data_IF_480117632814
#
_entry.id   IF_480117632814
#
_cell.length_a   1.000
_cell.length_b   1.000
_cell.length_c   1.000
_cell.angle_alpha   90.00
_cell.angle_beta   90.00
_cell.angle_gamma   90.00
#
_symmetry.space_group_name_H-M   'P 1'
#
loop_
_entity.id
_entity.type
_entity.pdbx_description
1 polymer ?
#
# COMPACT_ATOMS: atom_id res chain seq x y z
N UNK A 1 -9.95 -61.29 -14.06
CA UNK A 1 -10.34 -59.75 -14.19
C UNK A 1 -10.14 -58.55 -13.25
N UNK A 2 -9.37 -59.03 -11.84
CA UNK A 2 -9.51 -58.27 -11.36
C UNK A 2 -8.53 -57.08 -11.07
N UNK A 3 -7.12 -57.52 -12.01
CA UNK A 3 -6.22 -56.78 -11.40
C UNK A 3 -5.95 -55.27 -12.68
N UNK A 4 -7.29 -55.52 -13.93
CA UNK A 4 -7.30 -54.08 -14.52
C UNK A 4 -8.17 -52.92 -13.38
N UNK A 5 -9.10 -53.24 -12.79
CA UNK A 5 -9.31 -52.46 -11.62
C UNK A 5 -8.81 -51.83 -10.99
N UNK A 6 -7.74 -52.54 -10.08
CA UNK A 6 -6.12 -51.88 -9.56
C UNK A 6 -5.81 -50.74 -9.88
N UNK A 7 -5.49 -51.22 -11.24
CA UNK A 7 -4.41 -50.12 -12.30
C UNK A 7 -5.14 -49.41 -12.27
N UNK A 8 -6.87 -48.84 -12.68
CA UNK A 8 -7.64 -47.62 -12.82
C UNK A 8 -7.76 -47.34 -11.64
N UNK A 9 -7.70 -47.46 -10.11
CA UNK A 9 -7.82 -47.18 -9.10
C UNK A 9 -6.68 -46.19 -8.44
N UNK A 10 -5.44 -46.57 -9.05
CA UNK A 10 -4.35 -46.26 -8.63
C UNK A 10 -4.33 -44.51 -10.09
N UNK A 11 -4.58 -44.87 -10.98
CA UNK A 11 -3.94 -43.80 -12.04
C UNK A 11 -5.30 -42.89 -11.65
N UNK A 12 -6.33 -42.94 -11.04
CA UNK A 12 -7.35 -42.14 -10.99
C UNK A 12 -6.88 -41.23 -9.74
N UNK A 13 -6.49 -42.07 -8.69
CA UNK A 13 -6.13 -41.29 -7.49
C UNK A 13 -4.58 -40.46 -7.66
N UNK A 14 -3.42 -40.89 -8.62
CA UNK A 14 -2.48 -39.86 -8.93
C UNK A 14 -3.11 -38.78 -9.50
N UNK A 15 -4.02 -38.96 -10.86
CA UNK A 15 -4.62 -38.00 -11.93
C UNK A 15 -5.64 -36.70 -11.04
N UNK A 16 -5.75 -37.00 -9.45
CA UNK A 16 -6.59 -36.48 -8.42
C UNK A 16 -6.07 -35.52 -7.68
N UNK A 17 -4.93 -36.58 -7.11
CA UNK A 17 -3.72 -35.86 -6.66
C UNK A 17 -3.05 -34.55 -7.37
N UNK A 18 -2.26 -35.11 -8.67
CA UNK A 18 -2.05 -34.08 -9.76
C UNK A 18 -2.70 -32.81 -9.77
N UNK A 19 -4.08 -33.00 -10.11
CA UNK A 19 -5.31 -32.07 -10.14
C UNK A 19 -5.44 -31.29 -8.88
N UNK A 20 -5.16 -32.01 -7.63
CA UNK A 20 -5.36 -30.99 -6.65
C UNK A 20 -4.05 -30.30 -6.38
N UNK A 21 -3.07 -30.34 -6.92
CA UNK A 21 -1.67 -29.83 -6.67
C UNK A 21 -1.72 -28.81 -7.81
N UNK A 22 -2.33 -28.95 -8.62
CA UNK A 22 -2.46 -28.00 -10.04
C UNK A 22 -3.06 -27.27 -9.31
N UNK A 23 -4.57 -27.40 -8.39
CA UNK A 23 -5.53 -26.37 -7.91
C UNK A 23 -4.86 -25.43 -7.17
N UNK A 24 -4.07 -25.92 -6.22
CA UNK A 24 -3.45 -25.25 -5.27
C UNK A 24 -2.30 -24.43 -5.85
N UNK A 25 -1.62 -24.42 -6.71
CA UNK A 25 -0.73 -24.02 -7.09
C UNK A 25 -0.62 -22.91 -8.20
N UNK A 26 -2.37 -22.73 -8.24
CA UNK A 26 -3.18 -21.66 -9.61
C UNK A 26 -3.53 -21.16 -8.16
N UNK A 27 -4.19 -21.14 -7.10
CA UNK A 27 -4.31 -20.48 -5.52
C UNK A 27 -3.25 -19.77 -5.11
N UNK A 28 -2.20 -19.00 -5.59
CA UNK A 28 -1.14 -18.22 -5.16
C UNK A 28 -2.27 -17.04 -5.43
N UNK A 29 -3.36 -16.47 -6.14
CA UNK A 29 -4.05 -15.06 -6.31
C UNK A 29 -3.55 -14.60 -5.20
N UNK A 30 -2.36 -13.35 -5.49
CA UNK A 30 -2.50 -11.72 -5.20
C UNK A 30 -3.04 -11.98 -3.54
N UNK A 31 -2.42 -11.88 -2.72
CA UNK A 31 -2.71 -10.99 -1.35
C UNK A 31 -3.19 -9.66 -1.91
N UNK A 32 -4.64 -9.52 -1.40
CA UNK A 32 -5.19 -8.23 -1.72
C UNK A 32 -4.31 -7.37 -1.23
N UNK A 33 -3.48 -6.89 -1.84
CA UNK A 33 -2.14 -5.36 -1.72
C UNK A 33 -3.25 -4.22 -1.55
N UNK A 34 -3.56 -4.04 0.22
CA UNK A 34 -4.39 -2.73 0.17
C UNK A 34 -3.57 -1.61 0.67
N UNK A 35 -3.44 -0.54 -0.33
CA UNK A 35 -2.71 0.17 -0.52
C UNK A 35 -2.84 0.79 0.62
N UNK A 36 -1.69 1.49 1.18
CA UNK A 36 -1.95 1.95 3.00
C UNK A 36 -1.73 4.01 1.98
N UNK A 37 -2.89 4.70 2.71
CA UNK A 37 -2.82 6.09 2.35
C UNK A 37 -2.29 6.65 4.03
N UNK A 38 -0.82 7.48 4.07
CA UNK A 38 -0.39 8.38 4.44
C UNK A 38 -1.14 9.86 4.88
N UNK A 39 -1.30 10.44 5.54
CA UNK A 39 -1.54 11.95 5.61
C UNK A 39 -0.76 12.27 6.64
N UNK A 40 0.30 13.06 5.79
CA UNK A 40 1.83 13.62 6.14
C UNK A 40 1.41 15.21 6.45
N UNK A 41 1.64 15.36 7.87
CA UNK A 41 2.03 16.93 8.26
C UNK A 41 2.97 17.13 9.19
N UNK A 42 3.67 18.24 9.17
CA UNK A 42 4.89 18.75 10.10
C UNK A 42 3.97 20.02 10.68
N UNK A 43 4.16 21.04 11.86
CA UNK A 43 4.19 22.11 12.67
C UNK A 43 5.19 23.03 11.83
N UNK A 44 6.61 23.03 10.91
CA UNK A 44 7.71 23.48 10.46
C UNK A 44 7.07 24.51 9.44
N UNK A 45 5.92 23.69 8.64
CA UNK A 45 5.26 24.25 7.86
C UNK A 45 5.87 23.53 6.01
N UNK A 46 5.05 23.73 4.64
CA UNK A 46 4.88 23.10 3.85
C UNK A 46 6.23 23.43 2.84
N UNK A 47 7.39 24.24 2.73
CA UNK A 47 8.92 24.21 2.55
C UNK A 47 10.06 23.54 2.99
N UNK A 48 9.16 22.70 4.39
CA UNK A 48 10.40 21.83 5.54
C UNK A 48 10.85 21.61 4.57
N UNK A 49 12.14 21.14 5.07
CA UNK A 49 13.08 19.97 3.71
C UNK A 49 13.12 18.45 4.46
N UNK A 50 12.13 18.41 5.60
CA UNK A 50 12.45 17.45 6.63
C UNK A 50 10.90 17.11 6.23
N UNK A 51 10.53 17.34 5.88
CA UNK A 51 8.82 17.17 5.29
C UNK A 51 9.01 16.26 4.11
N UNK A 52 9.57 17.22 3.21
CA UNK A 52 9.90 16.72 1.76
C UNK A 52 10.73 15.66 1.65
N UNK A 53 11.93 15.46 2.46
CA UNK A 53 12.55 14.01 2.95
C UNK A 53 11.65 13.03 3.11
N UNK A 54 10.85 12.77 4.18
CA UNK A 54 9.98 12.11 4.66
C UNK A 54 8.80 11.61 3.35
N UNK A 55 8.50 12.82 2.95
CA UNK A 55 7.57 12.38 1.93
C UNK A 55 8.26 11.43 0.80
N UNK A 56 9.55 11.83 0.54
CA UNK A 56 9.92 10.83 -0.79
C UNK A 56 10.16 9.13 -0.36
N UNK A 57 11.02 9.59 0.83
CA UNK A 57 11.11 8.32 1.65
C UNK A 57 9.76 7.50 1.66
N UNK A 58 8.99 7.61 2.35
CA UNK A 58 7.32 7.14 2.46
C UNK A 58 6.68 6.37 0.94
N UNK A 59 7.05 7.66 0.19
CA UNK A 59 5.96 7.59 -1.16
C UNK A 59 7.08 6.36 -2.08
N UNK A 60 8.38 5.86 -1.50
CA UNK A 60 9.28 4.71 -2.27
C UNK A 60 9.01 3.80 -1.94
N UNK A 61 7.86 3.76 -0.69
CA UNK A 61 7.71 2.76 -0.32
C UNK A 61 6.21 1.72 -1.00
N UNK A 62 6.46 0.37 -1.39
CA UNK A 62 5.40 -0.25 -2.12
C UNK A 62 3.88 0.24 -1.41
N UNK A 63 3.16 0.10 -2.65
CA UNK A 63 1.77 0.07 -2.03
C UNK A 63 1.37 1.30 -1.03
N UNK A 64 2.04 2.44 -1.40
CA UNK A 64 1.69 3.38 -0.20
C UNK A 64 1.56 4.94 -0.89
N UNK A 65 0.04 5.88 -0.72
CA UNK A 65 -0.06 6.77 -0.93
C UNK A 65 0.34 7.27 -0.35
N UNK A 66 0.98 8.88 -0.21
CA UNK A 66 1.15 9.87 0.96
C UNK A 66 0.74 11.04 0.15
N UNK A 67 -0.06 11.86 1.01
CA UNK A 67 -0.54 13.23 1.08
C UNK A 67 -0.19 14.19 1.85
N UNK A 68 0.07 15.28 1.77
CA UNK A 68 0.73 16.37 1.98
C UNK A 68 -0.11 17.25 2.52
N UNK A 69 -0.58 17.92 3.73
CA UNK A 69 -1.21 19.04 4.25
C UNK A 69 -0.56 19.69 5.56
N UNK A 70 0.06 20.55 5.23
CA UNK A 70 0.87 21.47 6.08
C UNK A 70 0.90 23.05 5.68
N UNK A 71 0.69 23.23 7.19
CA UNK A 71 0.82 24.85 7.70
C UNK A 71 1.70 25.97 6.03
N UNK A 72 1.37 26.72 5.71
CA UNK A 72 1.92 27.45 4.76
C UNK A 72 3.03 28.14 5.44
N UNK A 73 3.54 28.49 6.40
CA UNK A 73 4.30 28.74 7.36
C UNK A 73 4.66 27.90 8.51
N UNK A 74 6.12 28.40 9.22
CA UNK A 74 6.12 27.57 10.77
C UNK A 74 5.28 28.29 11.66
N UNK A 75 4.56 27.01 12.56
CA UNK A 75 3.40 26.97 13.64
C UNK A 75 4.26 26.12 14.77
N UNK A 76 5.65 25.87 15.09
CA UNK A 76 6.21 25.63 15.72
C UNK A 76 5.58 25.79 17.35
N UNK A 77 5.37 24.88 18.27
CA UNK A 77 4.95 25.82 19.69
C UNK A 77 3.23 26.19 19.92
N UNK A 78 2.94 26.20 18.47
CA UNK A 78 1.49 26.16 18.43
C UNK A 78 0.51 25.31 18.93
N UNK A 79 1.22 24.23 19.77
CA UNK A 79 0.84 23.47 20.43
C UNK A 79 -0.51 22.12 20.11
N UNK A 80 -1.97 22.43 20.09
CA UNK A 80 -3.27 21.98 19.74
C UNK A 80 -4.25 23.30 19.33
N UNK A 81 -3.55 24.33 19.34
CA UNK A 81 -4.37 25.18 18.97
C UNK A 81 -5.40 25.07 17.65
N UNK A 82 -6.41 25.66 17.72
CA UNK A 82 -7.54 25.16 16.82
C UNK A 82 -8.57 26.83 15.82
N UNK A 83 -7.88 27.10 14.60
CA UNK A 83 -8.66 28.19 13.81
C UNK A 83 -9.69 28.06 13.11
N UNK A 84 -10.71 29.01 13.27
CA UNK A 84 -12.02 28.45 12.98
C UNK A 84 -12.14 28.73 11.12
N UNK A 85 -11.25 29.19 10.36
CA UNK A 85 -11.08 29.61 8.78
C UNK A 85 -10.04 29.86 8.48
N UNK A 86 -9.93 28.93 7.29
CA UNK A 86 -8.11 28.48 6.80
C UNK A 86 -8.45 28.24 5.39
N UNK A 87 -7.52 28.89 4.95
CA UNK A 87 -7.13 29.30 3.27
C UNK A 87 -6.62 28.18 3.28
N UNK A 88 -6.75 26.92 2.00
CA UNK A 88 -6.49 25.98 2.02
C UNK A 88 -5.95 25.99 0.23
N UNK A 89 -4.34 26.28 -0.15
CA UNK A 89 -4.03 26.52 -1.16
C UNK A 89 -2.98 24.95 -1.86
N UNK A 90 -3.78 24.56 -3.06
CA UNK A 90 -2.97 23.26 -3.61
C UNK A 90 -1.42 23.48 -3.73
N UNK A 91 -0.34 23.07 -3.45
CA UNK A 91 1.14 23.17 -3.46
C UNK A 91 1.71 22.66 -4.43
N UNK A 92 2.81 22.85 -5.18
CA UNK A 92 3.32 22.11 -6.54
C UNK A 92 4.57 22.16 -6.80
N UNK A 93 4.94 21.20 -6.08
CA UNK A 93 7.01 21.73 -6.33
C UNK A 93 7.47 20.61 -7.11
N UNK A 94 8.27 21.49 -8.26
CA UNK A 94 9.28 20.51 -9.42
C UNK A 94 8.08 19.51 -10.19
N UNK A 95 6.83 20.18 -10.27
CA UNK A 95 5.44 19.39 -10.66
C UNK A 95 5.13 17.76 -9.80
N UNK A 96 5.46 18.01 -8.67
CA UNK A 96 5.26 17.18 -7.88
C UNK A 96 3.60 17.82 -6.77
N UNK A 97 2.24 16.80 -7.06
CA UNK A 97 1.73 17.99 -6.33
C UNK A 97 1.45 17.54 -5.00
N UNK A 98 1.48 18.31 -4.10
CA UNK A 98 1.28 18.05 -1.98
C UNK A 98 0.22 18.23 -2.15
#
# INVERSE_FOLDING_TARGET
MKLNSYKHYWTRKLFLAFLSTVLLLLNTGVVAQENFRILLSNDDGIESPLLHALQRELAALPDVEVIVSAPNVNQSGSSQSSTASLNVERYSLNGSFF
#
